data_IF_575382480811
#
_entry.id   IF_575382480811
#
_cell.length_a   1.000
_cell.length_b   1.000
_cell.length_c   1.000
_cell.angle_alpha   90.00
_cell.angle_beta   90.00
_cell.angle_gamma   90.00
#
_symmetry.space_group_name_H-M   'P 1'
#
loop_
_entity.id
_entity.type
_entity.pdbx_description
1 polymer ?
#
# COMPACT_ATOMS: atom_id res chain seq x y z
N UNK A 1 32.54 -2.79 73.05
CA UNK A 1 33.28 -1.07 72.39
C UNK A 1 32.76 -1.23 71.35
N UNK A 2 31.60 -0.42 71.07
CA UNK A 2 30.90 -0.34 69.50
C UNK A 2 31.10 0.97 69.05
N UNK A 3 32.46 0.85 67.75
CA UNK A 3 32.68 1.61 67.02
C UNK A 3 31.77 2.33 65.94
N UNK A 4 31.05 3.43 66.09
CA UNK A 4 29.92 3.73 65.14
C UNK A 4 30.84 4.21 63.39
N UNK A 5 30.94 3.31 62.35
CA UNK A 5 31.41 4.13 61.60
C UNK A 5 30.19 5.02 60.59
N UNK A 6 30.53 6.08 60.70
CA UNK A 6 29.72 7.53 60.04
C UNK A 6 29.87 6.93 58.53
N UNK A 7 29.56 6.54 57.41
CA UNK A 7 29.46 6.55 56.55
C UNK A 7 28.38 7.37 55.02
N UNK A 8 29.25 8.83 55.29
CA UNK A 8 28.28 9.88 55.02
C UNK A 8 29.11 11.33 54.27
N UNK A 9 30.73 10.34 53.95
CA UNK A 9 31.31 11.42 53.37
C UNK A 9 31.27 11.38 51.49
N UNK A 10 30.85 11.81 51.02
CA UNK A 10 31.19 12.63 49.41
C UNK A 10 29.96 12.16 48.99
N UNK A 11 29.01 13.40 48.92
CA UNK A 11 27.86 13.81 48.05
C UNK A 11 28.10 15.14 47.30
N UNK A 12 29.33 15.50 47.13
CA UNK A 12 30.05 16.34 46.32
C UNK A 12 30.31 16.35 45.19
N UNK A 13 30.21 15.05 44.82
CA UNK A 13 30.48 14.43 43.33
C UNK A 13 29.53 14.16 42.62
N UNK A 14 28.09 14.48 42.57
CA UNK A 14 26.70 14.28 41.87
C UNK A 14 27.67 14.76 40.13
N UNK A 15 27.46 14.27 39.31
CA UNK A 15 28.02 14.63 37.89
C UNK A 15 27.18 15.83 37.57
N UNK A 16 27.24 16.70 37.51
CA UNK A 16 26.58 17.83 36.81
C UNK A 16 25.99 16.76 35.85
N UNK A 17 24.31 17.68 36.01
CA UNK A 17 23.19 16.74 35.06
C UNK A 17 23.64 17.02 33.94
N UNK A 18 24.51 16.39 33.33
CA UNK A 18 24.41 16.69 31.91
C UNK A 18 23.34 16.77 30.47
N UNK A 19 23.21 17.69 30.43
CA UNK A 19 22.13 18.34 29.55
C UNK A 19 21.73 17.15 29.07
N UNK A 20 20.28 16.70 29.66
CA UNK A 20 19.99 15.51 29.59
C UNK A 20 18.83 15.70 28.42
N UNK A 21 19.95 15.20 26.83
CA UNK A 21 19.75 15.18 25.37
C UNK A 21 18.55 15.96 25.07
N UNK A 22 18.82 17.55 24.84
CA UNK A 22 17.64 18.13 24.25
C UNK A 22 17.01 17.39 22.52
N UNK A 23 15.82 17.60 23.21
CA UNK A 23 14.92 16.61 22.50
C UNK A 23 15.03 17.57 20.83
N UNK A 24 15.44 16.81 19.88
CA UNK A 24 15.04 17.19 18.58
C UNK A 24 13.66 17.28 18.01
N UNK A 25 13.27 18.28 17.63
CA UNK A 25 11.75 18.35 16.48
C UNK A 25 11.49 17.30 15.76
N UNK A 26 10.04 16.58 15.92
CA UNK A 26 9.94 15.61 15.13
C UNK A 26 9.27 15.34 13.77
N UNK A 27 9.31 16.35 13.07
CA UNK A 27 8.92 17.08 11.84
C UNK A 27 9.95 16.82 10.85
N UNK A 28 9.70 15.57 10.41
CA UNK A 28 11.11 14.93 8.95
C UNK A 28 11.36 16.17 8.07
N UNK A 29 12.87 16.34 8.24
CA UNK A 29 13.70 17.47 8.14
C UNK A 29 13.90 18.61 8.46
N UNK A 30 13.37 18.51 10.05
CA UNK A 30 13.80 19.40 10.52
C UNK A 30 14.66 18.76 11.94
N UNK A 31 15.58 19.31 12.41
CA UNK A 31 16.67 19.58 13.05
C UNK A 31 16.65 20.31 14.88
N UNK A 32 16.08 21.37 14.54
CA UNK A 32 15.99 22.52 15.54
C UNK A 32 15.02 21.55 16.69
N UNK A 33 16.22 22.63 17.92
CA UNK A 33 15.46 21.88 19.54
C UNK A 33 14.02 22.05 19.42
N UNK A 34 13.50 21.06 20.21
CA UNK A 34 12.09 21.12 20.11
C UNK A 34 11.77 22.06 21.54
N UNK A 35 10.70 22.94 21.28
CA UNK A 35 10.23 23.97 22.61
C UNK A 35 9.21 23.80 23.09
N UNK A 36 8.06 22.87 22.16
CA UNK A 36 6.97 22.35 22.67
C UNK A 36 6.54 20.64 22.18
N UNK A 37 5.18 20.36 22.93
CA UNK A 37 5.07 19.20 22.92
C UNK A 37 3.40 19.45 22.71
N UNK A 38 3.06 18.31 21.89
CA UNK A 38 1.95 17.60 21.90
C UNK A 38 0.92 17.80 22.81
N UNK A 39 0.08 18.30 23.42
CA UNK A 39 -0.87 18.19 24.47
C UNK A 39 -1.33 16.87 24.76
N UNK A 40 -1.46 15.79 23.74
CA UNK A 40 -2.25 14.84 23.99
C UNK A 40 -1.18 13.43 23.80
N UNK A 41 -0.12 13.20 23.44
CA UNK A 41 0.83 12.37 23.43
C UNK A 41 2.30 12.73 23.84
N UNK A 42 2.47 14.23 24.10
CA UNK A 42 3.75 14.53 24.32
C UNK A 42 4.84 14.50 23.20
N UNK A 43 4.63 14.31 21.98
CA UNK A 43 5.60 14.11 20.99
C UNK A 43 6.15 15.59 21.03
N UNK A 44 7.65 15.96 20.41
CA UNK A 44 8.44 17.38 20.48
C UNK A 44 8.50 17.71 19.26
N UNK A 45 8.14 19.37 19.14
CA UNK A 45 8.26 20.13 17.98
C UNK A 45 9.09 21.01 18.33
N UNK A 46 9.73 22.05 17.62
CA UNK A 46 10.45 23.23 17.72
C UNK A 46 9.51 24.29 17.55
N UNK A 47 8.34 24.36 16.86
CA UNK A 47 7.55 25.66 16.76
C UNK A 47 6.11 24.74 16.58
N UNK A 48 4.83 25.55 16.40
CA UNK A 48 3.68 25.54 16.04
C UNK A 48 3.51 25.01 14.58
N UNK A 49 4.16 25.67 13.64
CA UNK A 49 4.01 25.31 12.32
C UNK A 49 4.75 24.23 11.93
N UNK A 50 5.70 23.54 12.65
CA UNK A 50 6.06 21.85 12.65
C UNK A 50 4.91 21.11 12.78
N UNK A 51 4.24 21.61 14.30
CA UNK A 51 3.23 20.31 14.85
C UNK A 51 2.36 20.20 13.55
N UNK A 52 1.90 21.59 12.81
CA UNK A 52 0.79 21.71 12.26
C UNK A 52 1.37 20.67 10.87
N UNK A 53 2.46 21.07 10.26
CA UNK A 53 2.62 20.51 8.87
C UNK A 53 2.92 19.01 9.16
N UNK A 54 3.06 18.55 10.50
CA UNK A 54 3.49 17.04 10.41
C UNK A 54 2.11 16.08 11.02
N UNK A 55 0.95 17.49 11.59
CA UNK A 55 -0.39 16.63 12.25
C UNK A 55 -1.42 15.76 11.43
N UNK A 56 -1.02 15.93 9.71
CA UNK A 56 -1.00 14.63 8.87
C UNK A 56 -0.66 13.28 8.91
N UNK A 57 0.46 13.26 9.60
CA UNK A 57 1.01 12.32 9.47
C UNK A 57 0.86 11.90 11.18
N UNK A 58 1.03 12.61 12.31
CA UNK A 58 0.92 12.51 13.56
C UNK A 58 -0.34 11.84 14.31
N UNK A 59 -1.25 13.03 13.72
CA UNK A 59 -2.68 12.09 14.40
C UNK A 59 -2.99 10.92 14.10
N UNK A 60 -2.13 9.86 13.15
CA UNK A 60 -2.38 8.54 13.33
C UNK A 60 -1.71 7.71 14.29
N UNK A 61 -0.48 8.61 14.85
CA UNK A 61 0.24 7.79 15.83
C UNK A 61 -0.21 8.91 17.67
N UNK A 62 -1.42 9.77 17.14
CA UNK A 62 -1.18 10.27 18.47
C UNK A 62 -2.64 9.87 19.29
N UNK A 63 -2.75 10.46 20.27
CA UNK A 63 -3.41 10.19 21.46
C UNK A 63 -4.58 10.79 21.27
N UNK A 64 -4.76 12.04 20.71
CA UNK A 64 -5.86 12.70 20.41
C UNK A 64 -7.33 11.94 20.33
N UNK A 65 -8.37 12.55 21.36
CA UNK A 65 -9.65 11.80 21.49
C UNK A 65 -10.10 12.12 19.58
N UNK A 66 -9.93 13.24 19.33
CA UNK A 66 -10.66 12.57 17.68
C UNK A 66 -9.66 12.27 16.75
N UNK A 67 -9.49 11.32 16.94
CA UNK A 67 -8.38 10.85 16.08
C UNK A 67 -8.96 10.08 14.92
N UNK A 68 -8.19 10.12 13.44
CA UNK A 68 -8.95 9.63 12.61
C UNK A 68 -9.03 8.02 12.99
N UNK A 69 -10.32 7.65 12.32
CA UNK A 69 -10.16 6.14 12.65
C UNK A 69 -9.19 5.10 12.21
N UNK A 70 -9.12 3.90 11.93
CA UNK A 70 -8.23 2.84 11.66
C UNK A 70 -8.80 2.78 9.76
N UNK A 71 -9.81 2.75 9.58
CA UNK A 71 -10.27 3.18 8.26
C UNK A 71 -10.41 4.21 7.50
N UNK A 72 -10.24 5.42 8.27
CA UNK A 72 -9.60 6.68 7.55
C UNK A 72 -7.91 6.75 7.39
N UNK A 73 -6.98 6.19 7.92
CA UNK A 73 -6.16 5.67 8.30
C UNK A 73 -5.59 4.75 6.85
N UNK A 74 -6.56 3.55 6.34
CA UNK A 74 -6.32 3.07 5.72
C UNK A 74 -6.42 3.84 3.73
N UNK A 75 -7.81 4.04 4.40
CA UNK A 75 -8.10 5.16 3.02
C UNK A 75 -7.48 6.06 2.59
N UNK A 76 -6.18 6.63 3.79
CA UNK A 76 -5.16 8.00 2.95
C UNK A 76 -4.51 6.74 2.54
N UNK A 77 -3.73 5.69 2.57
CA UNK A 77 -2.89 4.62 2.10
C UNK A 77 -3.35 4.32 0.34
N UNK A 78 -4.30 3.64 0.99
CA UNK A 78 -5.18 3.29 -0.32
C UNK A 78 -4.91 4.26 -1.36
N UNK A 79 -5.57 5.89 -1.32
CA UNK A 79 -5.06 7.00 -2.03
C UNK A 79 -3.62 7.35 -2.76
N UNK A 80 -2.36 6.65 -1.78
CA UNK A 80 -1.29 7.25 -2.44
C UNK A 80 -0.72 6.44 -2.86
N UNK A 81 -0.74 4.99 -2.85
CA UNK A 81 -1.15 3.95 -3.70
C UNK A 81 -1.45 3.41 -4.87
N UNK A 82 -2.38 4.07 -4.64
CA UNK A 82 -3.64 4.53 -6.04
C UNK A 82 -2.61 5.36 -7.11
N UNK A 83 -2.40 6.73 -6.32
CA UNK A 83 -1.79 7.49 -7.34
C UNK A 83 -0.08 7.48 -7.54
N UNK A 84 0.43 6.49 -6.86
CA UNK A 84 1.75 6.18 -7.29
C UNK A 84 1.53 5.03 -8.47
N UNK A 85 0.50 4.33 -8.63
CA UNK A 85 0.40 3.44 -9.64
C UNK A 85 -0.05 3.97 -10.88
N UNK A 86 -1.41 5.30 -10.47
CA UNK A 86 -1.60 5.91 -11.75
C UNK A 86 -0.48 6.71 -12.19
N UNK A 87 0.70 7.15 -11.55
CA UNK A 87 1.67 7.83 -12.31
C UNK A 87 2.68 6.77 -12.97
N UNK A 88 3.03 5.81 -12.92
CA UNK A 88 3.74 4.63 -13.63
C UNK A 88 4.74 4.65 -11.91
N UNK A 89 4.80 5.17 -10.97
CA UNK A 89 6.20 5.32 -10.00
C UNK A 89 5.84 4.60 -8.97
N UNK A 90 6.54 3.44 -8.95
CA UNK A 90 6.67 1.77 -8.14
C UNK A 90 7.49 2.41 -6.77
N UNK A 91 8.41 3.60 -7.22
CA UNK A 91 8.85 4.18 -5.62
C UNK A 91 7.83 4.63 -4.46
N UNK A 92 7.26 5.61 -5.14
CA UNK A 92 6.07 5.92 -4.22
C UNK A 92 4.70 4.81 -3.96
N UNK A 93 4.80 3.68 -5.03
CA UNK A 93 3.60 2.65 -4.43
C UNK A 93 4.54 1.71 -3.40
N UNK A 94 5.64 1.44 -3.38
CA UNK A 94 6.67 0.61 -2.68
C UNK A 94 6.66 2.02 -1.20
N UNK A 95 7.04 2.90 -1.00
CA UNK A 95 7.06 3.65 0.36
C UNK A 95 5.78 4.07 1.34
N UNK A 96 4.68 3.75 0.27
CA UNK A 96 3.54 3.98 0.88
C UNK A 96 3.16 2.63 1.04
N UNK A 97 3.19 1.46 0.64
CA UNK A 97 2.88 0.09 1.66
C UNK A 97 3.87 -0.21 2.98
N UNK A 98 5.28 0.39 2.43
CA UNK A 98 6.43 0.48 3.45
C UNK A 98 5.62 1.10 4.60
N UNK A 99 4.66 1.47 4.87
CA UNK A 99 4.17 2.54 5.60
C UNK A 99 3.08 2.17 6.42
N UNK A 100 2.33 0.97 5.27
CA UNK A 100 1.63 0.42 6.59
C UNK A 100 2.21 -0.86 6.92
N UNK A 101 3.41 -1.49 6.42
CA UNK A 101 3.97 -2.60 6.76
C UNK A 101 5.00 -1.66 7.95
N UNK A 102 4.86 -1.09 8.91
CA UNK A 102 5.85 -0.36 9.83
C UNK A 102 4.86 -0.27 10.39
N UNK A 103 3.58 0.13 10.82
CA UNK A 103 2.59 0.12 11.75
C UNK A 103 1.84 -1.63 11.81
N UNK A 104 2.65 -2.30 13.05
CA UNK A 104 2.03 -3.85 13.10
C UNK A 104 0.44 -3.89 13.24
N UNK A 105 0.37 -2.76 14.20
CA UNK A 105 -1.95 -2.78 14.12
C UNK A 105 -2.60 -2.69 12.99
N UNK A 106 -2.52 -1.27 12.09
CA UNK A 106 -2.86 -1.34 10.85
C UNK A 106 -2.43 -2.17 9.82
N UNK A 107 -0.95 -3.03 10.07
CA UNK A 107 -1.41 -4.20 9.19
C UNK A 107 -1.67 -5.37 9.44
N UNK A 108 -1.91 -5.55 11.00
CA UNK A 108 -2.56 -7.28 10.97
C UNK A 108 -4.24 -6.49 10.70
N UNK A 109 -4.79 -5.68 11.37
CA UNK A 109 -6.41 -5.50 11.43
C UNK A 109 -6.89 -5.22 10.09
N UNK A 110 -6.29 -5.29 8.60
CA UNK A 110 -6.36 -4.74 7.50
C UNK A 110 -5.72 -6.11 6.26
N UNK A 111 -5.09 -6.93 7.48
CA UNK A 111 -4.62 -8.65 6.38
C UNK A 111 -3.27 -8.49 5.46
N UNK A 112 -2.78 -7.13 5.70
CA UNK A 112 -1.44 -6.91 5.03
C UNK A 112 -0.37 -7.89 5.45
N UNK A 113 -0.43 -8.09 6.88
CA UNK A 113 0.71 -9.00 7.50
C UNK A 113 0.40 -10.70 7.03
N UNK A 114 -0.40 -11.02 6.37
CA UNK A 114 -0.76 -12.00 5.79
C UNK A 114 -0.22 -12.35 4.41
N UNK A 115 -0.29 -10.87 3.58
CA UNK A 115 0.14 -11.24 2.34
C UNK A 115 1.45 -11.88 1.87
N UNK A 116 1.65 -12.93 1.02
CA UNK A 116 3.14 -13.39 0.98
C UNK A 116 3.88 -12.80 0.08
N UNK A 117 3.36 -11.85 -0.73
CA UNK A 117 4.09 -11.05 -1.60
C UNK A 117 3.66 -9.62 -2.00
N UNK A 118 4.23 -8.96 -2.27
CA UNK A 118 4.27 -7.27 -2.55
C UNK A 118 3.24 -7.41 -3.68
N UNK A 119 3.10 -8.01 -4.84
CA UNK A 119 1.82 -7.92 -5.51
C UNK A 119 0.58 -8.51 -4.93
N UNK A 120 0.45 -9.22 -3.62
CA UNK A 120 -0.73 -9.35 -3.08
C UNK A 120 -1.25 -8.49 -2.21
N UNK A 121 0.09 -7.58 -1.36
CA UNK A 121 -0.38 -6.26 -0.74
C UNK A 121 -0.74 -5.42 -1.79
N UNK A 122 -1.14 -5.10 -2.72
CA UNK A 122 -1.14 -4.19 -3.99
C UNK A 122 -2.27 -4.57 -4.42
N UNK A 123 -2.55 -6.43 -4.69
CA UNK A 123 -4.36 -6.21 -5.12
C UNK A 123 -5.02 -6.05 -3.75
N UNK A 124 -4.75 -6.41 -2.76
CA UNK A 124 -5.07 -6.26 -2.01
C UNK A 124 -5.75 -4.53 -1.20
N UNK A 125 -4.76 -3.44 -1.68
CA UNK A 125 -5.04 -2.31 -1.79
C UNK A 125 -6.12 -1.95 -2.68
N UNK A 126 -5.69 -2.26 -3.93
CA UNK A 126 -6.91 -2.33 -5.09
C UNK A 126 -8.14 -2.88 -4.61
N UNK A 127 -8.41 -3.87 -3.90
CA UNK A 127 -9.67 -4.43 -3.43
C UNK A 127 -10.39 -3.14 -2.71
N UNK A 128 -9.73 -2.49 -1.43
CA UNK A 128 -9.86 -2.03 -0.48
C UNK A 128 -10.32 -0.47 -1.54
N UNK A 129 -9.53 -0.17 -2.19
CA UNK A 129 -10.04 0.92 -3.68
C UNK A 129 -11.14 0.56 -4.25
N UNK A 130 -11.52 -0.79 -4.43
CA UNK A 130 -12.52 -0.40 -4.89
C UNK A 130 -14.13 -0.70 -4.50
N UNK A 131 -13.77 -1.05 -3.01
CA UNK A 131 -14.62 -0.86 -2.18
C UNK A 131 -14.84 0.40 -1.64
N UNK A 132 -13.83 1.60 -1.26
CA UNK A 132 -13.99 2.68 -0.98
C UNK A 132 -14.48 3.61 -2.18
N UNK A 133 -14.83 2.89 -3.49
CA UNK A 133 -15.01 3.84 -4.84
C UNK A 133 -16.01 3.38 -5.16
N UNK A 134 -16.59 2.35 -4.20
CA UNK A 134 -18.69 1.98 -4.90
C UNK A 134 -18.89 1.71 -3.93
N UNK A 135 -18.69 1.71 -2.51
CA UNK A 135 -19.56 2.09 -1.76
C UNK A 135 -20.24 3.30 -1.15
N UNK A 136 -21.64 3.45 -1.30
CA UNK A 136 -22.12 4.57 -0.56
C UNK A 136 -21.27 5.46 1.04
N UNK A 137 -21.56 4.55 1.62
CA UNK A 137 -20.71 4.98 3.20
C UNK A 137 -19.34 3.61 3.78
N UNK A 138 -18.33 3.87 2.71
CA UNK A 138 -16.83 2.56 3.07
C UNK A 138 -16.13 3.02 4.53
N UNK A 139 -16.15 3.95 4.41
CA UNK A 139 -15.50 4.10 5.89
C UNK A 139 -16.47 3.42 7.06
N UNK A 140 -17.61 3.90 6.61
CA UNK A 140 -18.52 3.67 8.32
C UNK A 140 -18.93 1.99 8.45
N UNK A 141 -18.71 1.32 6.71
CA UNK A 141 -19.11 0.13 6.71
C UNK A 141 -17.92 -1.05 7.40
N UNK A 142 -16.54 0.06 6.46
CA UNK A 142 -15.42 -0.99 6.98
C UNK A 142 -14.97 -1.11 8.62
N UNK A 143 -15.11 0.57 9.09
CA UNK A 143 -14.97 0.64 10.57
C UNK A 143 -15.68 -0.51 11.13
N UNK A 144 -17.18 -0.40 10.76
CA UNK A 144 -17.69 -1.53 11.86
C UNK A 144 -17.86 -2.84 11.42
N UNK A 145 -17.63 -3.11 10.42
CA UNK A 145 -17.02 -4.90 10.27
C UNK A 145 -15.78 -4.96 10.93
N UNK A 146 -14.57 -3.74 11.05
CA UNK A 146 -13.43 -3.93 12.10
C UNK A 146 -13.75 -4.28 13.53
N UNK A 147 -14.81 -3.17 14.08
CA UNK A 147 -15.08 -3.23 15.23
C UNK A 147 -15.91 -4.74 15.53
N UNK A 148 -16.72 -5.03 14.48
CA UNK A 148 -17.31 -6.59 14.67
C UNK A 148 -16.38 -8.12 14.86
N UNK A 149 -15.14 -8.09 14.33
CA UNK A 149 -14.37 -8.61 14.18
C UNK A 149 -14.86 -9.45 12.93
N UNK A 150 -15.36 -8.85 12.10
CA UNK A 150 -16.56 -9.44 10.70
C UNK A 150 -15.33 -8.87 9.59
N UNK A 151 -14.43 -8.12 8.98
CA UNK A 151 -13.96 -7.52 8.24
C UNK A 151 -13.36 -8.68 6.84
N UNK A 152 -13.14 -9.90 7.32
CA UNK A 152 -12.45 -10.61 6.28
C UNK A 152 -14.10 -11.50 5.54
N UNK A 153 -15.34 -11.31 6.32
CA UNK A 153 -16.65 -11.62 5.73
C UNK A 153 -17.07 -10.81 5.16
N UNK A 154 -17.11 -9.11 5.58
CA UNK A 154 -17.18 -7.67 4.82
C UNK A 154 -17.07 -7.66 3.57
N UNK A 155 -15.49 -8.16 2.91
CA UNK A 155 -14.68 -8.33 1.98
C UNK A 155 -15.32 -9.43 1.27
N UNK A 156 -15.37 -10.95 1.81
CA UNK A 156 -15.69 -11.96 0.97
C UNK A 156 -17.20 -11.77 0.43
N UNK A 157 -18.12 -11.09 1.14
CA UNK A 157 -19.53 -10.92 0.35
C UNK A 157 -19.59 -10.02 -0.50
N UNK A 158 -18.56 -8.80 0.12
CA UNK A 158 -18.13 -7.90 -0.89
C UNK A 158 -18.02 -8.50 -2.44
N UNK A 159 -16.86 -9.09 -2.55
CA UNK A 159 -16.49 -9.45 -3.49
C UNK A 159 -17.20 -10.47 -4.32
N UNK A 160 -18.25 -11.20 -3.91
CA UNK A 160 -18.90 -12.68 -4.20
C UNK A 160 -20.35 -11.39 -4.57
N UNK A 161 -20.47 -10.32 -3.74
CA UNK A 161 -21.87 -9.72 -5.01
C UNK A 161 -21.23 -9.20 -5.74
N UNK A 162 -20.35 -8.41 -6.49
CA UNK A 162 -19.91 -8.46 -7.30
C UNK A 162 -19.34 -9.09 -8.39
N UNK A 163 -19.44 -10.20 -8.03
CA UNK A 163 -19.07 -11.41 -9.10
C UNK A 163 -20.39 -11.84 -10.00
N UNK A 164 -21.44 -11.85 -8.79
CA UNK A 164 -22.86 -12.09 -9.26
C UNK A 164 -23.67 -10.84 -10.03
N UNK A 165 -23.40 -9.58 -9.71
CA UNK A 165 -23.72 -8.14 -10.36
C UNK A 165 -23.17 -8.68 -12.09
N UNK A 166 -21.76 -9.04 -12.49
CA UNK A 166 -21.30 -9.09 -13.42
C UNK A 166 -21.81 -10.33 -14.43
N UNK A 167 -22.64 -10.87 -13.91
CA UNK A 167 -22.69 -12.39 -14.78
C UNK A 167 -22.49 -13.62 -14.67
N UNK A 168 -20.88 -13.39 -13.38
CA UNK A 168 -20.08 -14.55 -12.90
C UNK A 168 -19.13 -14.56 -13.69
N UNK A 169 -18.63 -12.95 -14.21
CA UNK A 169 -17.42 -12.77 -14.70
C UNK A 169 -16.56 -11.91 -13.83
N UNK A 170 -15.40 -12.21 -13.33
CA UNK A 170 -14.80 -10.93 -12.42
C UNK A 170 -13.94 -9.86 -13.61
N UNK A 171 -14.12 -8.78 -13.57
CA UNK A 171 -13.25 -7.62 -13.62
C UNK A 171 -12.35 -7.57 -13.50
N UNK A 172 -12.38 -7.35 -12.22
CA UNK A 172 -10.89 -7.00 -11.21
C UNK A 172 -9.59 -8.00 -10.47
N UNK A 173 -8.65 -8.10 -11.17
CA UNK A 173 -7.85 -9.40 -10.66
C UNK A 173 -7.90 -9.17 -9.53
N UNK A 174 -8.02 -7.89 -8.62
CA UNK A 174 -7.99 -8.00 -7.11
C UNK A 174 -9.32 -9.25 -6.20
N UNK A 175 -10.42 -8.73 -7.27
CA UNK A 175 -11.77 -10.12 -6.56
C UNK A 175 -11.08 -10.87 -7.04
N UNK A 176 -10.59 -11.44 -8.32
CA UNK A 176 -10.93 -12.73 -8.66
C UNK A 176 -9.86 -13.27 -7.49
N UNK A 177 -8.39 -12.55 -7.63
CA UNK A 177 -7.16 -12.75 -6.19
C UNK A 177 -7.70 -13.20 -4.77
N UNK A 178 -8.80 -12.36 -4.67
CA UNK A 178 -9.47 -12.52 -2.80
C UNK A 178 -10.20 -13.48 -3.18
N UNK A 179 -11.03 -13.82 -3.78
CA UNK A 179 -11.81 -14.89 -4.05
C UNK A 179 -11.36 -16.41 -4.07
N UNK A 180 -10.38 -16.76 -4.85
CA UNK A 180 -9.53 -17.94 -5.31
C UNK A 180 -8.37 -18.26 -4.09
N UNK A 181 -7.60 -17.28 -3.38
CA UNK A 181 -6.46 -17.27 -2.22
C UNK A 181 -8.03 -17.58 -0.98
N UNK A 182 -6.78 -17.97 0.02
CA UNK A 182 -7.18 -18.15 0.95
C UNK A 182 -7.72 -17.04 1.81
N UNK A 183 -8.24 -16.28 1.85
CA UNK A 183 -8.45 -14.81 2.06
C UNK A 183 -8.88 -14.59 3.20
N UNK A 184 -9.90 -16.04 3.74
CA UNK A 184 -10.46 -16.15 4.86
C UNK A 184 -9.27 -15.76 5.81
N UNK A 185 -8.11 -16.69 5.63
CA UNK A 185 -7.20 -16.94 6.81
C UNK A 185 -6.04 -15.55 6.89
N UNK A 186 -6.62 -14.31 6.27
CA UNK A 186 -6.07 -12.74 6.47
C UNK A 186 -6.23 -12.36 7.66
N UNK A 187 -7.76 -13.12 7.76
CA UNK A 187 -8.11 -11.72 9.18
C UNK A 187 -8.41 -12.85 10.53
N UNK A 188 -7.90 -14.17 10.11
CA UNK A 188 -7.99 -15.21 11.28
C UNK A 188 -7.09 -14.99 11.79
N UNK A 189 -7.11 -14.19 13.28
CA UNK A 189 -5.98 -14.34 14.53
C UNK A 189 -5.93 -15.59 14.63
N UNK A 190 -5.01 -15.99 15.06
CA UNK A 190 -4.02 -17.32 15.52
C UNK A 190 -4.74 -17.64 16.49
N UNK A 191 -5.35 -18.57 16.64
CA UNK A 191 -6.20 -19.04 17.85
C UNK A 191 -5.09 -19.79 18.57
N UNK A 192 -4.92 -19.01 19.56
CA UNK A 192 -3.88 -19.37 20.55
C UNK A 192 -2.28 -19.33 20.60
N UNK A 193 -2.48 -18.60 22.33
CA UNK A 193 -1.28 -19.10 23.13
C UNK A 193 0.51 -19.21 22.52
N UNK A 194 1.19 -18.62 23.15
CA UNK A 194 2.90 -19.01 23.47
C UNK A 194 3.67 -19.48 22.05
N UNK A 195 3.07 -18.39 21.01
CA UNK A 195 4.38 -17.92 20.15
C UNK A 195 4.71 -16.84 19.85
N UNK A 196 6.03 -16.31 20.89
CA UNK A 196 7.09 -15.66 21.12
C UNK A 196 7.27 -15.10 19.67
N UNK A 197 6.85 -13.93 19.42
CA UNK A 197 7.43 -13.28 18.16
C UNK A 197 8.89 -13.62 18.08
N UNK A 198 9.06 -14.38 17.15
CA UNK A 198 10.05 -14.21 16.02
C UNK A 198 9.81 -12.84 15.19
N UNK A 199 10.39 -11.71 15.34
CA UNK A 199 10.07 -10.85 14.44
C UNK A 199 11.05 -11.70 13.39
N UNK A 200 9.68 -11.55 12.26
CA UNK A 200 10.03 -11.63 10.94
C UNK A 200 10.74 -10.38 10.72
N UNK A 201 11.85 -10.52 11.11
CA UNK A 201 13.30 -9.50 9.69
C UNK A 201 12.59 -9.46 8.49
N UNK A 202 11.56 -8.34 8.12
CA UNK A 202 11.94 -8.51 6.98
C UNK A 202 12.75 -7.76 6.80
N UNK A 203 13.77 -8.22 6.52
CA UNK A 203 15.04 -7.82 5.84
C UNK A 203 14.91 -7.82 4.05
N UNK A 204 14.47 -6.25 4.08
CA UNK A 204 14.61 -6.55 2.57
C UNK A 204 15.74 -6.45 2.37
N UNK A 205 16.20 -7.31 1.26
CA UNK A 205 17.54 -7.52 0.75
C UNK A 205 17.12 -6.48 -0.35
N UNK A 206 18.32 -5.64 -0.60
CA UNK A 206 17.98 -4.98 -2.04
C UNK A 206 18.69 -6.25 -3.03
N UNK A 207 17.63 -7.25 -3.79
CA UNK A 207 17.62 -8.15 -4.51
C UNK A 207 18.01 -7.36 -5.84
N UNK A 208 19.52 -7.27 -6.12
CA UNK A 208 20.13 -7.48 -7.45
C UNK A 208 19.70 -8.80 -7.85
N UNK A 209 18.44 -8.86 -8.38
CA UNK A 209 18.26 -9.53 -9.16
C UNK A 209 17.26 -9.94 -10.30
N UNK A 210 17.35 -9.67 -11.46
CA UNK A 210 16.88 -9.64 -13.27
C UNK A 210 15.56 -10.73 -12.94
N UNK A 211 14.32 -10.69 -13.02
CA UNK A 211 13.64 -11.67 -12.92
C UNK A 211 12.56 -10.84 -13.97
N UNK A 212 12.31 -10.83 -15.06
CA UNK A 212 11.48 -10.12 -15.87
C UNK A 212 9.81 -10.71 -16.05
N UNK A 213 9.41 -9.81 -14.81
CA UNK A 213 8.17 -9.97 -15.60
C UNK A 213 7.62 -8.36 -15.42
N UNK A 214 7.36 -8.01 -17.08
CA UNK A 214 7.17 -6.85 -17.13
C UNK A 214 5.82 -6.45 -16.71
N UNK A 215 6.09 -5.17 -16.37
CA UNK A 215 4.80 -4.41 -15.53
C UNK A 215 3.95 -3.31 -16.38
N UNK A 216 4.06 -3.41 -17.98
CA UNK A 216 3.91 -3.01 -18.75
C UNK A 216 2.28 -3.83 -19.62
N UNK A 217 1.99 -4.94 -19.06
CA UNK A 217 0.71 -5.64 -19.76
C UNK A 217 -0.60 -5.59 -18.50
N UNK A 218 -0.36 -4.71 -18.12
CA UNK A 218 -1.62 -3.71 -17.10
C UNK A 218 -2.59 -2.69 -18.35
N UNK A 219 -3.69 -3.64 -18.77
CA UNK A 219 -4.64 -2.98 -20.01
C UNK A 219 -5.67 -2.85 -19.26
N UNK A 220 -5.88 -1.18 -18.34
CA UNK A 220 -7.18 -0.98 -17.88
C UNK A 220 -8.21 -0.45 -19.06
N UNK A 221 -9.41 -1.61 -19.54
CA UNK A 221 -10.48 -1.23 -20.09
C UNK A 221 -11.17 -0.27 -19.44
N UNK A 222 -10.87 0.79 -20.38
CA UNK A 222 -11.72 2.55 -20.40
C UNK A 222 -13.62 1.89 -19.81
N UNK A 223 -13.72 1.72 -18.52
CA UNK A 223 -15.28 1.13 -18.37
C UNK A 223 -15.65 2.88 -18.63
N UNK A 224 -16.64 2.75 -20.17
CA UNK A 224 -17.63 3.93 -19.95
C UNK A 224 -18.76 4.72 -19.39
N UNK A 225 -18.87 5.74 -18.89
CA UNK A 225 -19.27 6.23 -18.20
C UNK A 225 -20.67 6.40 -18.63
N UNK A 226 -21.51 6.23 -17.82
CA UNK A 226 -22.96 6.35 -18.85
C UNK A 226 -23.37 7.93 -18.88
N UNK A 227 -23.59 8.47 -19.74
CA UNK A 227 -24.45 10.10 -19.80
C UNK A 227 -25.09 10.87 -19.13
N UNK A 228 -24.42 11.63 -17.93
CA UNK A 228 -24.93 12.40 -17.48
C UNK A 228 -26.03 13.52 -18.18
N UNK A 229 -26.85 13.09 -18.22
CA UNK A 229 -28.16 14.67 -18.87
C UNK A 229 -28.21 15.81 -17.97
N UNK A 230 -27.26 16.40 -18.72
CA UNK A 230 -27.44 17.85 -18.86
C UNK A 230 -28.19 19.04 -17.39
N UNK A 231 -26.82 20.07 -17.29
CA UNK A 231 -27.26 21.48 -17.26
C UNK A 231 -26.15 22.52 -17.90
N UNK A 232 -26.45 23.21 -18.52
CA UNK A 232 -25.81 24.25 -18.99
C UNK A 232 -25.06 25.28 -18.39
N UNK A 233 -23.84 25.77 -18.19
CA UNK A 233 -23.63 27.11 -18.93
C UNK A 233 -22.15 27.44 -19.13
N UNK A 234 -22.22 28.63 -19.85
CA UNK A 234 -20.74 28.70 -21.18
C UNK A 234 -19.64 28.91 -20.39
N UNK A 235 -18.75 28.96 -20.82
CA UNK A 235 -17.52 29.88 -21.28
C UNK A 235 -16.43 28.95 -22.12
N UNK A 236 -16.55 29.89 -23.32
CA UNK A 236 -15.25 29.60 -24.64
C UNK A 236 -14.05 29.69 -24.26
N UNK A 237 -12.92 29.61 -24.50
CA UNK A 237 -11.61 29.75 -25.01
C UNK A 237 -11.03 28.76 -26.28
N UNK A 238 -10.47 29.28 -27.25
CA UNK A 238 -10.16 28.81 -28.98
C UNK A 238 -9.42 27.66 -28.46
N UNK A 239 -9.92 26.56 -29.61
CA UNK A 239 -9.12 25.54 -30.13
C UNK A 239 -7.98 25.61 -30.89
N UNK A 240 -6.53 26.00 -31.00
CA UNK A 240 -6.13 25.56 -31.90
C UNK A 240 -4.49 25.37 -31.48
N UNK A 241 -4.56 24.78 -30.72
CA UNK A 241 -3.22 24.21 -30.03
C UNK A 241 -3.33 22.77 -29.82
N UNK A 242 -4.14 21.57 -30.54
CA UNK A 242 -3.93 20.48 -29.98
C UNK A 242 -4.32 19.36 -31.32
N UNK A 243 -4.33 20.03 -32.61
CA UNK A 243 -4.16 19.74 -34.07
C UNK A 243 -2.61 18.85 -34.58
N UNK A 244 -1.21 19.63 -33.74
CA UNK A 244 -0.20 19.14 -33.89
C UNK A 244 0.45 17.99 -33.19
N UNK A 245 -0.25 17.71 -31.82
CA UNK A 245 0.37 17.02 -30.98
C UNK A 245 -0.75 15.42 -31.32
N UNK A 246 -1.34 15.42 -32.12
CA UNK A 246 -2.50 14.36 -32.14
C UNK A 246 -1.36 13.61 -33.49
N UNK A 247 -0.98 14.26 -34.44
CA UNK A 247 0.01 13.63 -35.34
C UNK A 247 1.14 12.81 -35.27
N UNK A 248 1.90 13.35 -34.27
CA UNK A 248 3.16 12.88 -33.73
C UNK A 248 2.30 11.61 -32.73
N UNK A 249 1.71 11.38 -32.05
CA UNK A 249 1.38 10.06 -31.68
C UNK A 249 0.62 9.09 -31.99
N UNK A 250 -0.19 9.33 -33.61
CA UNK A 250 -0.48 8.13 -34.69
C UNK A 250 0.48 7.70 -35.16
N UNK A 251 1.69 8.05 -35.36
CA UNK A 251 3.04 7.59 -36.05
C UNK A 251 3.86 6.87 -35.08
N UNK A 252 4.06 6.61 -33.73
CA UNK A 252 4.36 5.65 -32.83
C UNK A 252 3.49 4.21 -32.51
N UNK A 253 2.28 4.74 -32.91
CA UNK A 253 1.23 3.22 -32.64
C UNK A 253 1.67 2.64 -33.93
N UNK A 254 1.84 3.04 -35.21
CA UNK A 254 2.16 2.07 -36.59
C UNK A 254 3.74 1.68 -36.26
N UNK A 255 4.96 2.15 -36.01
CA UNK A 255 6.18 1.61 -35.53
C UNK A 255 5.95 0.25 -34.50
N UNK A 256 5.35 0.23 -33.68
CA UNK A 256 5.32 -0.81 -32.75
C UNK A 256 4.15 -2.00 -33.54
N UNK A 257 3.82 -2.00 -34.33
CA UNK A 257 3.17 -2.97 -35.14
C UNK A 257 3.80 -3.27 -35.84
N UNK A 258 4.98 -2.84 -36.87
CA UNK A 258 5.94 -3.05 -37.56
C UNK A 258 7.16 -3.83 -36.81
N UNK A 259 7.52 -3.08 -35.92
CA UNK A 259 8.46 -3.92 -34.69
C UNK A 259 8.06 -5.55 -34.35
N UNK A 260 6.38 -5.28 -33.93
CA UNK A 260 6.07 -6.86 -33.76
C UNK A 260 6.28 -7.98 -34.61
N UNK A 261 5.44 -7.20 -35.87
CA UNK A 261 5.76 -7.95 -37.24
C UNK A 261 6.86 -8.54 -37.50
N UNK A 262 8.05 -7.85 -37.31
CA UNK A 262 9.33 -8.11 -37.24
C UNK A 262 10.04 -9.24 -36.34
N UNK A 263 9.80 -8.94 -35.06
CA UNK A 263 10.16 -9.81 -34.48
C UNK A 263 9.20 -11.66 -34.06
N UNK A 264 7.83 -11.47 -34.78
CA UNK A 264 7.27 -12.67 -35.13
C UNK A 264 7.27 -13.42 -36.50
N UNK A 265 7.89 -12.79 -36.96
CA UNK A 265 8.56 -13.30 -38.23
C UNK A 265 10.12 -13.56 -38.59
N UNK A 266 10.61 -14.15 -37.25
CA UNK A 266 11.84 -14.79 -37.43
C UNK A 266 11.57 -16.41 -36.51
N UNK A 267 10.86 -17.52 -37.15
CA UNK A 267 11.41 -19.01 -36.77
C UNK A 267 12.92 -19.53 -37.06
N UNK A 268 13.40 -19.98 -36.16
CA UNK A 268 14.41 -20.51 -36.19
C UNK A 268 15.31 -20.58 -35.09
N UNK A 269 15.18 -20.98 -33.76
CA UNK A 269 16.43 -21.02 -33.54
C UNK A 269 16.17 -21.73 -31.81
N UNK A 270 16.79 -23.27 -31.30
CA UNK A 270 16.43 -24.11 -30.45
C UNK A 270 15.13 -25.02 -30.82
N UNK A 271 15.42 -26.24 -30.95
CA UNK A 271 15.97 -27.32 -30.64
C UNK A 271 16.01 -28.93 -31.88
N UNK A 272 17.22 -28.94 -31.77
CA UNK A 272 17.38 -30.35 -32.70
C UNK A 272 17.88 -31.37 -30.93
N UNK A 273 18.14 -32.41 -31.37
CA UNK A 273 18.75 -33.73 -30.24
C UNK A 273 17.70 -34.16 -29.77
N UNK A 274 17.42 -35.29 -29.73
CA UNK A 274 17.47 -36.98 -29.49
C UNK A 274 15.89 -37.01 -28.66
N UNK A 275 15.22 -38.36 -28.92
CA UNK A 275 15.26 -39.51 -29.71
C UNK A 275 14.32 -40.20 -30.22
N UNK A 276 14.55 -41.37 -31.59
CA UNK A 276 13.52 -42.04 -31.87
C UNK A 276 13.69 -43.23 -31.17
N UNK A 277 12.47 -44.53 -31.08
CA UNK A 277 12.54 -45.43 -30.79
C UNK A 277 11.77 -46.24 -30.74
N UNK A 278 10.44 -45.98 -31.19
CA UNK A 278 9.53 -46.80 -31.16
C UNK A 278 8.85 -47.95 -32.51
N UNK A 279 8.97 -49.31 -32.65
CA UNK A 279 8.88 -50.07 -33.76
C UNK A 279 7.16 -50.43 -33.64
N UNK A 280 6.34 -50.03 -34.76
CA UNK A 280 5.08 -51.10 -35.15
C UNK A 280 5.51 -52.03 -36.05
N UNK A 281 4.75 -53.18 -35.31
CA UNK A 281 4.80 -54.47 -35.80
C UNK A 281 3.61 -54.35 -36.67
N UNK A 282 3.12 -55.07 -37.57
CA UNK A 282 1.79 -55.68 -38.46
C UNK A 282 2.42 -56.62 -38.67
N UNK A 283 1.83 -58.01 -37.99
CA UNK A 283 0.63 -58.86 -38.74
C UNK A 283 -0.97 -58.49 -38.75
#
# INVERSE_FOLDING_TARGET
>A
MIGKSSCWKRMDQMPTVRDLGQKLCRRSGCRNKARLRCSACWTWYCSNICQRRNWRSHVFTCTTPNRPNNADYLRLIVRRVKKGMESGSLEHVHDSLLKIFADDHICRIFGFSKTASWKEAVLLVCLYDTIISTCRKPIGAIQKALEVGSLGHFLKTYCQQRVEQAGGQSECDCITWYLTSRAEELFLEPSDRRSHVQHLGYRMRRGNGTSGVDPSNWRWTEVQRPPVRGSQDLRRHPAASLAASQRLLLRLDQLWILLLQILLATPGACKQVRGFGFLRGHL
#
